data_IF_743472018803
#
_entry.id   IF_743472018803
#
_cell.length_a   1.000
_cell.length_b   1.000
_cell.length_c   1.000
_cell.angle_alpha   90.00
_cell.angle_beta   90.00
_cell.angle_gamma   90.00
#
_symmetry.space_group_name_H-M   'P 1'
#
loop_
_entity.id
_entity.type
_entity.pdbx_description
1 polymer ?
#
# COMPACT_ATOMS: atom_id res chain seq x y z
N UNK A 1 17.24 8.70 -63.39
CA UNK A 1 16.53 8.68 -61.29
C UNK A 1 15.46 9.62 -61.29
N UNK A 2 13.79 8.56 -61.04
CA UNK A 2 12.84 9.18 -61.42
C UNK A 2 12.42 9.70 -59.94
N UNK A 3 12.80 11.29 -60.06
CA UNK A 3 12.17 11.68 -58.52
C UNK A 3 10.88 11.50 -58.54
N UNK A 4 10.33 10.58 -57.12
CA UNK A 4 8.90 10.81 -57.12
C UNK A 4 8.45 11.88 -55.86
N UNK A 5 7.99 13.32 -56.72
CA UNK A 5 7.68 14.29 -55.22
C UNK A 5 6.44 13.01 -54.92
N UNK A 6 6.90 12.54 -53.31
CA UNK A 6 5.42 12.29 -52.85
C UNK A 6 5.02 13.49 -52.23
N UNK A 7 3.99 13.19 -51.47
CA UNK A 7 2.94 14.34 -51.20
C UNK A 7 3.86 14.87 -49.60
N UNK A 8 4.88 15.05 -49.60
CA UNK A 8 5.89 15.69 -48.70
C UNK A 8 5.50 17.22 -48.66
N UNK A 9 4.27 17.76 -47.79
CA UNK A 9 4.55 19.48 -47.12
C UNK A 9 3.53 19.73 -46.16
N UNK A 10 2.36 19.24 -46.74
CA UNK A 10 1.63 19.63 -45.35
C UNK A 10 0.74 18.28 -44.82
N UNK A 11 0.22 17.45 -45.47
CA UNK A 11 -0.99 16.44 -45.22
C UNK A 11 -0.06 14.94 -44.54
N UNK A 12 1.04 14.98 -44.72
CA UNK A 12 2.16 14.07 -43.93
C UNK A 12 2.77 14.43 -42.43
N UNK A 13 2.21 15.76 -42.56
CA UNK A 13 2.65 16.36 -41.20
C UNK A 13 1.29 16.40 -39.94
N UNK A 14 0.32 16.87 -41.07
CA UNK A 14 -0.99 16.33 -40.00
C UNK A 14 -1.06 14.39 -39.55
N UNK A 15 -0.88 14.14 -40.88
CA UNK A 15 -0.78 12.69 -40.65
C UNK A 15 0.03 11.99 -39.48
N UNK A 16 0.97 12.29 -39.45
CA UNK A 16 2.05 12.05 -38.23
C UNK A 16 1.58 13.11 -37.18
N UNK A 17 1.11 13.99 -36.59
CA UNK A 17 0.63 14.37 -35.64
C UNK A 17 -0.37 13.47 -34.91
N UNK A 18 -1.75 13.13 -36.01
CA UNK A 18 -2.72 12.46 -35.84
C UNK A 18 -2.17 10.79 -35.27
N UNK A 19 -1.25 10.32 -35.93
CA UNK A 19 -0.81 9.11 -35.44
C UNK A 19 -0.08 9.15 -34.27
N UNK A 20 0.97 10.46 -34.10
CA UNK A 20 1.70 10.23 -32.61
C UNK A 20 0.25 10.62 -31.46
N UNK A 21 -0.81 11.61 -31.85
CA UNK A 21 -1.62 12.22 -30.50
C UNK A 21 -2.49 10.85 -30.18
N UNK A 22 -2.72 9.91 -31.24
CA UNK A 22 -3.35 8.42 -31.40
C UNK A 22 -2.81 7.80 -30.10
N UNK A 23 -1.15 7.46 -30.56
CA UNK A 23 -0.48 6.65 -30.05
C UNK A 23 -0.57 7.38 -28.38
N UNK A 24 -0.23 8.42 -27.98
CA UNK A 24 -0.58 9.20 -27.02
C UNK A 24 -2.00 8.37 -26.08
N UNK A 25 -3.11 8.54 -26.52
CA UNK A 25 -4.02 8.32 -26.74
C UNK A 25 -4.36 6.89 -25.69
N UNK A 26 -3.58 5.95 -26.66
CA UNK A 26 -3.86 4.52 -26.51
C UNK A 26 -3.11 3.96 -25.51
N UNK A 27 -1.78 4.76 -25.43
CA UNK A 27 -0.87 5.02 -23.89
C UNK A 27 -1.69 5.27 -22.93
N UNK A 28 -2.38 6.45 -22.57
CA UNK A 28 -2.90 7.22 -21.84
C UNK A 28 -4.19 6.19 -21.35
N UNK A 29 -4.61 5.59 -21.93
CA UNK A 29 -5.92 4.37 -22.16
C UNK A 29 -5.32 3.03 -21.36
N UNK A 30 -3.70 3.07 -21.80
CA UNK A 30 -3.66 1.30 -21.27
C UNK A 30 -3.07 1.91 -19.62
N UNK A 31 -2.32 3.10 -18.99
CA UNK A 31 -2.33 3.42 -17.85
C UNK A 31 -3.44 3.81 -17.22
N UNK A 32 -4.80 4.26 -18.05
CA UNK A 32 -5.70 4.68 -16.91
C UNK A 32 -6.04 2.76 -16.49
N UNK A 33 -6.23 2.21 -17.50
CA UNK A 33 -7.11 0.71 -17.31
C UNK A 33 -5.56 0.22 -16.06
N UNK A 34 -3.99 0.56 -15.98
CA UNK A 34 -3.28 -0.43 -14.81
C UNK A 34 -3.61 0.06 -13.97
N UNK A 35 -4.17 1.96 -14.05
CA UNK A 35 -3.96 2.71 -12.57
C UNK A 35 -5.84 2.17 -12.46
N UNK A 36 -6.55 1.97 -12.77
CA UNK A 36 -7.86 1.61 -11.99
C UNK A 36 -7.75 -0.08 -11.60
N UNK A 37 -7.21 -0.98 -12.19
CA UNK A 37 -7.15 -2.16 -12.15
C UNK A 37 -6.34 -2.50 -10.55
N UNK A 38 -5.08 -1.41 -10.47
CA UNK A 38 -3.72 -1.58 -9.23
C UNK A 38 -4.56 -0.48 -8.53
N UNK A 39 -5.83 0.26 -8.67
CA UNK A 39 -6.26 1.00 -7.45
C UNK A 39 -7.89 0.28 -6.98
N UNK A 40 -8.06 -0.75 -7.96
CA UNK A 40 -9.27 -1.30 -7.55
C UNK A 40 -8.55 -2.60 -6.62
N UNK A 41 -7.37 -3.27 -7.33
CA UNK A 41 -6.78 -4.06 -5.81
C UNK A 41 -6.42 -3.20 -4.62
N UNK A 42 -5.96 -2.02 -4.82
CA UNK A 42 -5.10 -1.34 -3.80
C UNK A 42 -6.12 -0.42 -3.10
N UNK A 43 -7.83 -1.04 -3.43
CA UNK A 43 -8.71 0.17 -2.86
C UNK A 43 -8.80 -0.45 -1.47
N UNK A 44 -8.51 0.28 -0.32
CA UNK A 44 -8.14 0.32 0.69
C UNK A 44 -9.83 0.22 1.42
N UNK A 45 -9.99 -0.74 2.10
CA UNK A 45 -12.11 -0.62 2.66
C UNK A 45 -12.06 0.96 3.22
N UNK A 46 -12.50 1.28 2.54
CA UNK A 46 -13.19 2.72 3.45
C UNK A 46 -12.93 4.23 3.63
N UNK A 47 -13.16 4.92 4.00
CA UNK A 47 -12.60 5.90 4.61
C UNK A 47 -12.60 5.57 6.24
N UNK A 48 -11.90 4.76 6.86
CA UNK A 48 -11.84 4.00 7.84
C UNK A 48 -11.22 5.36 9.10
N UNK A 49 -12.31 5.59 9.47
CA UNK A 49 -11.62 6.54 10.60
C UNK A 49 -10.74 6.00 11.71
N UNK A 50 -9.58 6.78 11.75
CA UNK A 50 -8.25 6.56 12.46
C UNK A 50 -8.42 5.70 13.63
N UNK A 51 -9.67 5.45 13.82
CA UNK A 51 -9.96 4.81 15.29
C UNK A 51 -11.23 3.28 15.11
N UNK A 52 -10.92 2.77 14.03
CA UNK A 52 -11.97 1.53 13.85
C UNK A 52 -11.34 0.25 12.89
N UNK A 53 -10.12 0.62 12.95
CA UNK A 53 -9.84 -0.67 12.21
C UNK A 53 -8.64 -1.65 13.28
N UNK A 54 -8.96 -2.43 13.84
CA UNK A 54 -7.80 -3.33 15.19
C UNK A 54 -6.54 -2.81 14.71
N UNK A 55 -5.55 -2.23 15.79
CA UNK A 55 -4.35 -2.06 15.32
C UNK A 55 -3.78 -3.23 15.42
N UNK A 56 -4.04 -4.31 16.05
CA UNK A 56 -2.93 -5.45 15.60
C UNK A 56 -2.95 -5.80 14.01
N UNK A 57 -4.03 -5.35 13.12
CA UNK A 57 -3.73 -5.54 11.59
C UNK A 57 -2.87 -4.84 10.64
N UNK A 58 -2.74 -3.48 11.16
CA UNK A 58 -1.85 -2.31 10.88
C UNK A 58 -0.53 -2.98 11.73
N UNK A 59 0.06 -3.19 12.47
CA UNK A 59 1.24 -4.01 13.08
C UNK A 59 1.85 -5.05 11.50
N UNK A 60 0.68 -5.68 11.65
CA UNK A 60 1.08 -6.91 10.63
C UNK A 60 1.25 -6.20 9.21
N UNK A 61 0.86 -5.47 8.86
CA UNK A 61 1.00 -4.81 7.47
C UNK A 61 2.42 -4.14 7.07
N UNK A 62 2.69 -3.17 8.55
CA UNK A 62 3.80 -2.77 8.45
C UNK A 62 5.00 -3.98 8.88
N UNK A 63 4.92 -4.89 9.44
CA UNK A 63 5.84 -6.32 9.35
C UNK A 63 5.87 -6.54 8.39
N UNK A 64 4.60 -6.99 6.96
CA UNK A 64 4.75 -7.79 6.48
C UNK A 64 5.69 -6.80 4.91
N UNK A 65 5.31 -5.22 4.83
CA UNK A 65 6.10 -4.51 4.62
C UNK A 65 7.78 -4.30 4.58
N UNK A 66 7.76 -4.45 5.35
CA UNK A 66 9.33 -4.29 6.15
C UNK A 66 9.74 -6.08 5.98
N UNK A 67 9.17 -6.89 5.24
CA UNK A 67 9.53 -8.39 5.01
C UNK A 67 9.95 -9.10 5.99
N UNK A 68 9.52 -8.72 7.43
CA UNK A 68 9.87 -9.40 8.53
C UNK A 68 8.67 -10.92 8.94
N UNK A 69 7.17 -10.81 8.11
CA UNK A 69 6.53 -11.42 7.92
C UNK A 69 6.44 -12.08 6.49
N UNK A 70 6.17 -13.28 6.73
CA UNK A 70 5.81 -14.33 5.20
C UNK A 70 4.23 -14.14 4.77
N UNK A 71 3.86 -14.06 3.63
CA UNK A 71 2.51 -13.77 3.03
C UNK A 71 1.26 -14.55 3.48
N UNK A 72 1.94 -15.70 3.86
CA UNK A 72 1.19 -17.21 4.32
C UNK A 72 1.00 -16.92 5.88
N UNK A 73 1.49 -16.36 6.63
CA UNK A 73 1.63 -15.57 7.64
C UNK A 73 0.80 -14.88 8.32
N UNK A 74 1.33 -13.84 7.52
CA UNK A 74 0.04 -12.46 7.66
C UNK A 74 -1.40 -13.00 6.79
N UNK A 75 -1.87 -13.93 6.49
CA UNK A 75 -2.91 -14.32 5.94
C UNK A 75 -3.59 -14.82 7.10
N UNK A 76 -3.03 -16.09 7.75
CA UNK A 76 -3.73 -16.65 8.90
C UNK A 76 -3.85 -15.62 9.89
N UNK A 77 -2.98 -14.62 10.34
CA UNK A 77 -3.04 -13.94 11.27
C UNK A 77 -4.21 -12.66 11.08
N UNK A 78 -4.16 -12.19 10.01
CA UNK A 78 -5.43 -11.50 9.31
C UNK A 78 -7.13 -12.10 9.77
N UNK A 79 -6.68 -13.32 9.44
CA UNK A 79 -8.05 -14.26 9.34
C UNK A 79 -8.81 -14.33 10.88
N UNK A 80 -7.28 -14.62 11.72
CA UNK A 80 -7.97 -15.00 12.96
C UNK A 80 -8.66 -13.54 13.46
N UNK A 81 -7.41 -12.23 13.31
CA UNK A 81 -7.87 -10.80 13.84
C UNK A 81 -9.35 -9.87 13.13
N UNK A 82 -9.63 -10.71 11.83
CA UNK A 82 -10.90 -10.65 11.62
C UNK A 82 -12.24 -11.10 12.06
N UNK A 83 -11.87 -12.53 12.22
CA UNK A 83 -13.10 -13.17 13.01
C UNK A 83 -13.23 -13.54 14.27
N UNK A 84 -12.43 -13.35 15.42
CA UNK A 84 -12.89 -13.30 16.74
C UNK A 84 -11.45 -11.88 17.17
N UNK A 85 -12.19 -11.49 18.85
CA UNK A 85 -11.44 -10.36 19.25
C UNK A 85 -9.98 -10.68 20.21
N UNK A 86 -9.21 -10.08 19.33
CA UNK A 86 -7.75 -9.65 20.53
C UNK A 86 -7.76 -10.77 21.66
N UNK A 87 -6.80 -11.96 22.07
CA UNK A 87 -5.94 -11.62 23.48
C UNK A 87 -5.24 -9.83 23.26
N UNK A 88 -5.61 -9.57 24.08
CA UNK A 88 -4.90 -8.18 24.87
C UNK A 88 -3.36 -8.87 25.13
N UNK A 89 -2.34 -7.95 24.42
CA UNK A 89 -1.00 -8.38 24.79
C UNK A 89 -1.18 -6.97 26.32
N UNK A 90 -1.49 -8.11 27.24
CA UNK A 90 -1.51 -7.43 28.46
C UNK A 90 0.27 -8.01 28.94
N UNK A 91 0.98 -7.02 28.29
CA UNK A 91 2.35 -6.49 29.30
C UNK A 91 1.86 -5.80 29.90
N UNK A 92 1.49 -6.33 31.08
CA UNK A 92 1.43 -5.96 32.81
C UNK A 92 2.99 -5.71 32.74
N UNK A 93 3.40 -4.54 33.24
CA UNK A 93 4.60 -4.37 33.74
C UNK A 93 4.99 -5.23 34.71
N UNK A 94 5.44 -6.12 35.02
CA UNK A 94 5.88 -7.11 36.34
C UNK A 94 6.12 -5.61 37.74
N UNK A 95 5.04 -6.29 38.62
CA UNK A 95 4.90 -4.56 39.85
C UNK A 95 5.76 -5.82 40.49
N UNK A 96 6.90 -5.67 40.35
CA UNK A 96 8.04 -5.57 41.05
C UNK A 96 9.74 -4.76 40.57
N UNK A 97 9.24 -3.77 41.17
CA UNK A 97 9.38 -2.90 43.07
C UNK A 97 9.30 -1.14 42.72
N UNK A 98 8.46 -1.41 44.01
CA UNK A 98 8.09 0.14 44.39
C UNK A 98 9.89 0.62 45.05
N UNK A 99 10.81 1.44 44.83
CA UNK A 99 11.91 1.63 45.65
C UNK A 99 11.62 1.42 46.81
N UNK A 100 11.64 1.12 47.95
CA UNK A 100 11.91 0.92 49.52
C UNK A 100 13.24 1.59 49.33
N UNK A 101 13.26 3.06 49.91
CA UNK A 101 14.58 3.65 50.30
C UNK A 101 14.71 4.11 51.82
N UNK A 102 15.69 4.34 52.22
CA UNK A 102 16.84 3.64 52.42
C UNK A 102 16.75 3.55 54.19
N UNK A 103 18.02 2.92 55.14
CA UNK A 103 18.41 2.73 55.93
C UNK A 103 17.63 3.42 56.96
N UNK A 104 17.09 2.10 57.58
CA UNK A 104 16.74 1.87 59.22
C UNK A 104 17.73 1.63 59.85
N UNK A 105 18.79 2.18 60.18
CA UNK A 105 19.71 2.01 61.17
C UNK A 105 18.91 1.59 62.69
N UNK A 106 19.50 1.21 63.88
CA UNK A 106 19.39 1.53 65.14
C UNK A 106 18.05 0.41 65.89
N UNK A 107 18.56 0.34 67.20
CA UNK A 107 17.57 0.07 68.28
C UNK A 107 17.90 -1.65 68.36
#
# INVERSE_FOLDING_TARGET
MRYYPGPHGGMGIWFGIAGFVGTLLVIALIVALVVVLVRRNKQPSVPVHPGAGNPAVHLLDQRLAAGEIDIADYQARKAALTGEAPPRPEWTPPPTEPPAPPDEDKG
#
